data_IF_840818528772
#
_entry.id   IF_840818528772
#
_cell.length_a   1.000
_cell.length_b   1.000
_cell.length_c   1.000
_cell.angle_alpha   90.00
_cell.angle_beta   90.00
_cell.angle_gamma   90.00
#
_symmetry.space_group_name_H-M   'P 1'
#
loop_
_entity.id
_entity.type
_entity.pdbx_description
1 polymer ?
#
# COMPACT_ATOMS: atom_id res chain seq x y z
N UNK A 1 62.52 86.93 3.12
CA UNK A 1 64.19 86.57 3.50
C UNK A 1 63.54 85.47 4.66
N UNK A 2 63.83 84.18 4.60
CA UNK A 2 63.19 83.34 5.45
C UNK A 2 61.90 82.17 5.79
N UNK A 3 61.95 81.66 4.75
CA UNK A 3 61.33 80.38 5.10
C UNK A 3 61.10 79.75 6.36
N UNK A 4 60.11 79.89 7.40
CA UNK A 4 60.25 78.29 8.38
C UNK A 4 59.18 77.91 8.57
N UNK A 5 58.32 77.41 9.05
CA UNK A 5 57.44 76.63 9.75
C UNK A 5 55.91 76.57 9.25
N UNK A 6 56.00 75.52 7.83
CA UNK A 6 54.75 74.76 7.66
C UNK A 6 54.94 73.60 7.81
N UNK A 7 54.87 73.25 9.25
CA UNK A 7 55.40 71.66 9.50
C UNK A 7 54.42 71.54 11.12
N UNK A 8 53.13 72.69 11.23
CA UNK A 8 52.36 71.94 12.35
C UNK A 8 50.65 71.89 12.52
N UNK A 9 50.28 71.45 11.46
CA UNK A 9 48.65 71.57 11.06
C UNK A 9 48.30 70.37 10.77
N UNK A 10 49.10 69.05 10.85
CA UNK A 10 48.65 68.00 10.39
C UNK A 10 49.03 66.80 11.59
N UNK A 11 47.96 66.95 12.78
CA UNK A 11 47.95 65.75 13.58
C UNK A 11 46.40 66.55 14.31
N UNK A 12 45.40 65.89 13.83
CA UNK A 12 44.06 66.12 14.32
C UNK A 12 44.05 64.44 14.01
N UNK A 13 44.13 63.82 15.14
CA UNK A 13 43.76 62.69 15.02
C UNK A 13 42.34 62.21 14.54
N UNK A 14 42.25 61.38 13.61
CA UNK A 14 41.57 60.40 13.22
C UNK A 14 41.53 59.35 14.09
N UNK A 15 40.18 59.04 15.48
CA UNK A 15 40.00 58.20 16.03
C UNK A 15 39.02 57.25 15.14
N UNK A 16 39.55 56.02 14.79
CA UNK A 16 38.56 54.94 14.16
C UNK A 16 37.66 54.27 14.93
N UNK A 17 36.59 54.79 14.61
CA UNK A 17 35.27 54.65 15.38
C UNK A 17 34.60 52.96 14.90
N UNK A 18 35.19 52.38 15.90
CA UNK A 18 34.49 51.05 16.23
C UNK A 18 33.48 51.03 16.11
N UNK A 19 32.95 50.78 14.40
CA UNK A 19 31.86 50.08 13.93
C UNK A 19 31.74 48.67 14.07
N UNK A 20 31.22 48.46 15.33
CA UNK A 20 30.16 47.85 15.87
C UNK A 20 29.46 46.53 15.06
N UNK A 21 29.67 46.09 13.77
CA UNK A 21 28.97 44.99 13.09
C UNK A 21 28.29 44.22 14.13
N UNK A 22 27.30 44.69 14.74
CA UNK A 22 26.49 43.16 15.11
C UNK A 22 25.92 42.64 14.06
N UNK A 23 26.56 41.71 13.85
CA UNK A 23 26.11 40.71 13.46
C UNK A 23 24.60 39.91 14.16
N UNK A 24 23.36 40.25 13.03
CA UNK A 24 22.38 39.51 13.65
C UNK A 24 22.92 38.10 13.02
N UNK A 25 22.68 37.19 13.99
CA UNK A 25 22.59 35.72 13.64
C UNK A 25 20.94 35.88 12.79
N UNK A 26 21.54 35.07 11.29
CA UNK A 26 20.57 34.92 10.32
C UNK A 26 20.07 33.34 11.07
N UNK A 27 19.33 33.35 12.05
CA UNK A 27 18.92 31.93 12.65
C UNK A 27 17.79 31.94 11.01
N UNK A 28 18.60 30.96 10.11
CA UNK A 28 17.63 30.10 9.46
C UNK A 28 17.18 28.84 9.53
N UNK A 29 15.68 29.33 10.46
CA UNK A 29 14.59 28.43 10.37
C UNK A 29 14.22 27.87 9.69
N UNK A 30 15.08 26.35 9.49
CA UNK A 30 14.77 25.63 8.78
C UNK A 30 13.03 25.10 9.01
N UNK A 31 12.40 25.45 8.67
CA UNK A 31 11.15 24.93 8.66
C UNK A 31 10.90 23.71 7.93
N UNK A 32 11.37 22.19 8.46
CA UNK A 32 11.36 21.25 7.89
C UNK A 32 10.35 20.86 7.46
N UNK A 33 9.63 20.83 6.21
CA UNK A 33 8.10 20.45 5.87
C UNK A 33 8.07 18.96 5.79
N UNK A 34 7.96 18.44 6.98
CA UNK A 34 7.50 17.06 6.85
C UNK A 34 6.58 16.81 5.85
N UNK A 35 6.24 16.05 4.56
CA UNK A 35 6.31 15.68 3.80
C UNK A 35 5.27 14.91 4.31
N UNK A 36 3.70 15.39 4.81
CA UNK A 36 3.05 14.14 5.50
C UNK A 36 2.43 13.37 4.35
N UNK A 37 3.15 11.72 4.26
CA UNK A 37 2.78 11.00 3.55
C UNK A 37 1.13 11.10 3.74
N UNK A 38 0.21 10.71 2.85
CA UNK A 38 -1.74 10.78 2.95
C UNK A 38 -1.30 9.55 3.32
N UNK A 39 -2.80 9.31 4.45
CA UNK A 39 -3.06 7.67 4.51
C UNK A 39 -2.86 6.36 3.53
N UNK A 40 -1.92 5.54 3.83
CA UNK A 40 -1.59 4.45 3.97
C UNK A 40 -3.33 3.33 3.17
N UNK A 41 -2.49 2.73 1.87
CA UNK A 41 -4.29 1.71 1.79
C UNK A 41 -5.50 1.32 3.02
N UNK A 42 -3.79 0.42 3.50
CA UNK A 42 -4.25 -0.12 4.97
C UNK A 42 -5.46 0.71 5.92
N UNK A 43 -4.91 2.12 6.11
CA UNK A 43 -5.38 2.86 6.72
C UNK A 43 -6.71 3.07 6.23
N UNK A 44 -6.85 3.43 4.85
CA UNK A 44 -8.17 3.84 3.96
C UNK A 44 -9.26 2.54 4.04
N UNK A 45 -8.49 1.16 4.63
CA UNK A 45 -9.32 0.64 4.42
C UNK A 45 -9.76 0.43 5.68
N UNK A 46 -9.63 1.09 6.89
CA UNK A 46 -10.08 1.15 8.25
C UNK A 46 -8.90 0.17 9.29
N UNK A 47 -7.61 0.11 9.11
CA UNK A 47 -6.59 -0.77 9.57
C UNK A 47 -6.81 -2.26 10.51
N UNK A 48 -6.33 -2.37 11.36
CA UNK A 48 -5.96 -3.93 11.38
C UNK A 48 -7.36 -4.70 11.78
N UNK A 49 -8.43 -3.73 12.62
CA UNK A 49 -9.36 -4.32 13.26
C UNK A 49 -10.48 -4.28 11.80
N UNK A 50 -10.46 -3.84 10.65
CA UNK A 50 -11.27 -4.00 9.57
C UNK A 50 -11.05 -4.73 8.88
N UNK A 51 -9.53 -4.38 8.78
CA UNK A 51 -9.01 -5.55 7.51
C UNK A 51 -9.29 -7.12 7.85
N UNK A 52 -8.71 -7.21 9.04
CA UNK A 52 -9.25 -8.66 10.33
C UNK A 52 -10.76 -9.43 9.94
N UNK A 53 -11.96 -8.04 9.96
CA UNK A 53 -13.05 -7.97 9.94
C UNK A 53 -13.35 -8.55 8.57
N UNK A 54 -12.81 -7.87 7.19
CA UNK A 54 -12.95 -8.36 5.94
C UNK A 54 -12.50 -9.55 5.56
N UNK A 55 -11.29 -10.09 6.46
CA UNK A 55 -10.89 -11.83 6.61
C UNK A 55 -11.74 -12.16 6.86
N UNK A 56 -12.30 -12.49 7.63
CA UNK A 56 -13.28 -13.15 8.66
C UNK A 56 -14.40 -13.13 7.74
N UNK A 57 -14.94 -12.20 7.04
CA UNK A 57 -16.02 -12.17 6.34
C UNK A 57 -16.08 -12.98 5.13
N UNK A 58 -15.04 -12.47 4.55
CA UNK A 58 -14.48 -13.12 3.36
C UNK A 58 -14.56 -14.37 3.26
N UNK A 59 -14.09 -15.53 4.35
CA UNK A 59 -13.55 -16.71 4.62
C UNK A 59 -15.21 -17.12 4.73
N UNK A 60 -16.09 -16.35 5.59
CA UNK A 60 -16.99 -17.21 5.61
C UNK A 60 -17.91 -17.50 4.19
N UNK A 61 -17.95 -16.12 3.23
CA UNK A 61 -18.61 -16.38 1.83
C UNK A 61 -17.78 -17.55 1.50
N UNK A 62 -16.61 -17.55 1.31
CA UNK A 62 -15.74 -18.20 0.12
C UNK A 62 -16.27 -20.46 0.42
N UNK A 63 -16.22 -20.38 1.62
CA UNK A 63 -16.54 -21.42 2.25
C UNK A 63 -18.22 -21.99 2.34
N UNK A 64 -18.63 -20.98 1.44
CA UNK A 64 -20.48 -21.47 1.72
C UNK A 64 -20.55 -21.19 0.00
N UNK A 65 -20.28 -20.32 -1.23
CA UNK A 65 -19.57 -20.34 -2.03
C UNK A 65 -19.74 -22.13 -3.09
N UNK A 66 -20.14 -22.57 -3.38
CA UNK A 66 -20.10 -23.80 -4.50
C UNK A 66 -19.23 -23.62 -5.74
N UNK A 67 -19.39 -22.60 -5.68
CA UNK A 67 -18.07 -22.30 -6.84
C UNK A 67 -16.67 -22.96 -6.77
N UNK A 68 -16.28 -22.15 -5.68
CA UNK A 68 -15.04 -22.52 -4.77
C UNK A 68 -14.28 -23.40 -4.16
N UNK A 69 -15.66 -23.49 -3.29
CA UNK A 69 -15.91 -23.78 -1.71
C UNK A 69 -15.08 -25.37 -1.49
N UNK A 70 -15.45 -26.14 -2.13
CA UNK A 70 -14.35 -27.47 -2.58
C UNK A 70 -12.31 -27.34 -2.90
N UNK A 71 -12.08 -26.07 -2.96
CA UNK A 71 -10.53 -25.83 -2.71
C UNK A 71 -9.96 -25.69 -1.91
N UNK A 72 -10.88 -25.31 -0.85
CA UNK A 72 -10.75 -25.04 0.53
C UNK A 72 -10.98 -26.46 1.32
N UNK A 73 -11.45 -27.24 0.97
CA UNK A 73 -11.81 -28.65 1.82
C UNK A 73 -11.27 -29.48 2.41
N UNK A 74 -9.18 -29.13 2.14
CA UNK A 74 -8.08 -29.83 2.60
C UNK A 74 -7.14 -28.57 3.41
N UNK A 75 -7.89 -27.39 3.77
CA UNK A 75 -6.77 -26.03 4.44
C UNK A 75 -7.28 -25.91 5.42
N UNK A 76 -6.08 -25.51 6.12
CA UNK A 76 -6.35 -24.90 7.66
C UNK A 76 -6.31 -23.78 7.29
N UNK A 77 -7.88 -23.22 7.53
CA UNK A 77 -8.97 -22.07 7.63
C UNK A 77 -8.33 -20.79 8.64
N UNK A 78 -7.32 -21.40 9.59
CA UNK A 78 -6.79 -20.52 10.65
C UNK A 78 -5.44 -19.60 10.23
N UNK A 79 -5.11 -20.85 9.32
CA UNK A 79 -3.77 -20.07 8.75
C UNK A 79 -3.83 -19.52 7.52
N UNK A 80 -4.96 -19.72 6.65
CA UNK A 80 -5.29 -19.39 5.33
C UNK A 80 -5.46 -18.14 6.09
N UNK A 81 -6.66 -17.71 6.71
CA UNK A 81 -7.16 -16.20 7.58
C UNK A 81 -5.69 -15.37 8.00
N UNK A 82 -5.00 -15.90 8.42
CA UNK A 82 -4.13 -15.41 8.82
C UNK A 82 -2.75 -14.82 7.59
N UNK A 83 -2.40 -15.78 6.99
CA UNK A 83 -1.54 -15.13 5.60
C UNK A 83 -2.63 -14.48 4.77
N UNK A 84 -3.47 -14.56 4.37
CA UNK A 84 -4.04 -13.74 3.50
C UNK A 84 -4.28 -11.67 4.24
N UNK A 85 -4.61 -11.92 5.65
CA UNK A 85 -4.62 -10.90 6.16
C UNK A 85 -3.21 -10.19 5.97
N UNK A 86 -2.24 -11.10 6.01
CA UNK A 86 -0.24 -10.82 6.16
C UNK A 86 -0.36 -9.84 4.49
N UNK A 87 -0.76 -10.80 3.43
CA UNK A 87 -0.75 -10.25 2.40
C UNK A 87 -0.86 -9.00 2.10
N UNK A 88 -2.55 -8.54 2.12
CA UNK A 88 -3.31 -7.57 1.87
C UNK A 88 -2.59 -6.60 2.88
N UNK A 89 -2.42 -6.96 4.23
CA UNK A 89 -1.84 -5.83 4.78
C UNK A 89 -0.55 -5.43 4.25
N UNK A 90 0.17 -6.39 4.05
CA UNK A 90 1.57 -5.80 3.27
C UNK A 90 1.59 -5.00 2.39
N UNK A 91 0.65 -5.47 1.15
CA UNK A 91 0.71 -5.10 -0.08
C UNK A 91 -0.35 -3.65 -0.39
N UNK A 92 -1.04 -3.28 0.51
CA UNK A 92 -1.81 -2.09 0.99
C UNK A 92 -0.58 -1.04 2.34
N UNK A 93 0.66 -1.31 2.52
CA UNK A 93 1.73 -0.45 3.36
C UNK A 93 1.07 -0.66 4.57
N UNK A 94 0.23 -1.54 5.19
CA UNK A 94 0.61 -1.69 6.47
C UNK A 94 1.33 -2.42 7.09
N UNK A 95 1.59 -2.43 8.53
CA UNK A 95 2.68 -2.74 9.11
C UNK A 95 3.09 -4.52 9.17
N UNK A 96 2.49 -4.71 8.10
CA UNK A 96 2.46 -6.42 8.25
C UNK A 96 3.69 -6.38 7.39
N UNK A 97 4.38 -8.41 7.41
CA UNK A 97 4.89 -8.39 6.33
C UNK A 97 4.27 -10.03 6.32
N UNK A 98 4.20 -10.59 4.81
CA UNK A 98 4.27 -11.83 4.41
C UNK A 98 4.80 -12.75 5.02
N UNK A 99 4.37 -14.11 5.31
CA UNK A 99 4.89 -14.82 5.78
C UNK A 99 4.74 -16.31 5.30
N UNK A 100 3.78 -15.93 3.65
CA UNK A 100 3.21 -17.21 3.28
C UNK A 100 4.78 -17.55 2.26
N UNK A 101 4.12 -18.83 0.93
CA UNK A 101 4.40 -18.81 0.12
C UNK A 101 4.32 -18.01 -1.30
N UNK A 102 4.95 -18.07 -2.20
CA UNK A 102 4.32 -17.06 -3.19
C UNK A 102 3.31 -17.39 -4.00
N UNK A 103 2.52 -17.04 -4.94
CA UNK A 103 1.55 -17.18 -5.31
C UNK A 103 1.20 -18.40 -6.29
N UNK A 104 2.38 -18.73 -7.07
CA UNK A 104 2.31 -19.81 -7.65
C UNK A 104 2.51 -21.32 -6.96
N UNK A 105 3.67 -20.78 -5.96
CA UNK A 105 3.66 -22.12 -5.13
C UNK A 105 2.68 -22.51 -4.45
N UNK A 106 1.96 -21.59 -3.55
CA UNK A 106 0.64 -21.64 -2.73
C UNK A 106 -0.43 -22.38 -3.52
N UNK A 107 -0.78 -21.88 -4.98
CA UNK A 107 -1.84 -22.42 -5.82
C UNK A 107 -1.08 -23.84 -6.43
N UNK A 108 -0.20 -24.25 -6.86
CA UNK A 108 0.37 -24.76 -7.92
C UNK A 108 -0.82 -26.41 -8.25
N UNK A 109 -0.94 -26.95 -6.99
CA UNK A 109 -1.83 -27.89 -6.73
C UNK A 109 -2.98 -28.03 -6.77
N UNK A 110 -4.10 -26.74 -7.21
CA UNK A 110 -5.11 -26.29 -6.53
C UNK A 110 -5.94 -26.75 -8.28
N UNK A 111 -5.13 -26.60 -9.39
CA UNK A 111 -5.58 -26.60 -10.63
C UNK A 111 -6.87 -25.56 -11.06
N UNK A 112 -6.80 -23.92 -10.24
CA UNK A 112 -7.47 -23.31 -10.74
C UNK A 112 -7.69 -22.60 -11.88
N UNK A 113 -8.80 -22.02 -12.58
CA UNK A 113 -8.88 -21.67 -13.40
C UNK A 113 -9.66 -20.31 -13.48
N UNK A 114 -10.06 -19.72 -14.57
CA UNK A 114 -10.20 -18.30 -14.29
C UNK A 114 -11.74 -17.91 -14.01
N UNK A 115 -12.52 -18.82 -13.96
CA UNK A 115 -14.55 -19.14 -13.48
C UNK A 115 -13.62 -19.09 -12.03
N UNK A 116 -13.32 -19.68 -11.09
CA UNK A 116 -13.06 -19.63 -9.57
C UNK A 116 -12.21 -18.78 -9.17
N UNK A 117 -10.82 -18.12 -10.00
CA UNK A 117 -10.18 -16.92 -9.96
C UNK A 117 -11.30 -15.73 -9.79
N UNK A 118 -12.11 -15.50 -10.66
CA UNK A 118 -13.36 -14.35 -10.66
C UNK A 118 -14.63 -14.61 -9.22
N UNK A 119 -14.72 -16.17 -8.90
CA UNK A 119 -15.65 -16.02 -7.82
C UNK A 119 -14.89 -15.93 -7.26
N UNK A 120 -14.14 -16.00 -6.44
CA UNK A 120 -13.18 -15.33 -5.10
C UNK A 120 -12.93 -14.06 -5.34
N UNK A 121 -12.56 -13.16 -6.51
CA UNK A 121 -12.72 -11.81 -6.37
C UNK A 121 -13.79 -11.10 -6.00
N UNK A 122 -14.85 -12.06 -7.15
CA UNK A 122 -16.59 -11.28 -6.34
C UNK A 122 -16.89 -11.40 -5.24
N UNK A 123 -16.13 -12.47 -4.16
CA UNK A 123 -16.94 -13.13 -2.73
C UNK A 123 -15.88 -11.75 -1.84
N UNK A 124 -14.68 -11.34 -2.53
CA UNK A 124 -13.87 -10.38 -2.07
C UNK A 124 -14.71 -9.38 -1.79
N UNK A 125 -15.13 -8.65 -2.83
CA UNK A 125 -15.92 -7.26 -3.03
C UNK A 125 -17.19 -7.43 -2.25
N UNK A 126 -18.06 -8.47 -2.04
CA UNK A 126 -19.09 -8.85 -1.08
C UNK A 126 -18.87 -8.92 0.17
N UNK A 127 -17.49 -9.15 0.78
CA UNK A 127 -17.01 -9.13 1.75
C UNK A 127 -16.42 -7.46 2.28
N UNK A 128 -15.88 -6.59 1.14
CA UNK A 128 -15.70 -5.23 1.42
C UNK A 128 -16.90 -4.80 1.87
N UNK A 129 -17.61 -4.93 1.31
CA UNK A 129 -19.34 -4.24 1.27
C UNK A 129 -20.20 -4.82 2.58
N UNK A 130 -19.97 -6.09 2.68
CA UNK A 130 -20.92 -6.11 4.32
C UNK A 130 -19.48 -5.26 5.08
N UNK A 131 -18.29 -5.14 4.98
CA UNK A 131 -17.00 -4.60 6.20
C UNK A 131 -17.28 -3.22 5.98
N UNK A 132 -18.56 -2.73 5.27
CA UNK A 132 -18.42 -1.02 4.73
C UNK A 132 -17.12 -0.55 4.32
N UNK A 133 -16.12 -1.10 3.95
CA UNK A 133 -15.03 -0.64 2.89
C UNK A 133 -15.26 0.46 1.85
N UNK A 134 -15.22 1.77 1.77
CA UNK A 134 -15.46 2.90 0.44
C UNK A 134 -15.32 2.03 -0.65
N UNK A 135 -15.87 2.28 -1.63
CA UNK A 135 -15.89 1.08 -3.09
C UNK A 135 -14.78 1.75 -3.77
N UNK A 136 -13.70 2.90 -3.73
CA UNK A 136 -12.39 2.81 -4.23
C UNK A 136 -11.50 2.74 -3.91
N UNK A 137 -11.48 2.13 -2.45
CA UNK A 137 -10.68 1.55 -1.73
C UNK A 137 -10.85 0.48 -2.28
N UNK A 138 -11.84 -0.46 -2.12
CA UNK A 138 -11.62 -1.80 -3.04
C UNK A 138 -11.37 -1.87 -3.90
N UNK A 139 -11.53 -1.00 -4.53
CA UNK A 139 -10.90 -0.98 -6.27
C UNK A 139 -9.55 -1.20 -6.28
N UNK A 140 -8.88 -0.03 -5.16
CA UNK A 140 -7.57 -0.02 -5.29
C UNK A 140 -6.79 -1.28 -4.61
N UNK A 141 -7.75 -2.02 -4.08
CA UNK A 141 -7.45 -3.16 -2.96
C UNK A 141 -7.42 -4.90 -4.23
N UNK A 142 -8.00 -4.83 -4.85
CA UNK A 142 -8.62 -5.46 -6.29
C UNK A 142 -7.33 -5.20 -7.43
N UNK A 143 -7.04 -3.78 -7.63
CA UNK A 143 -6.08 -3.89 -8.65
C UNK A 143 -5.00 -4.36 -8.53
N UNK A 144 -4.62 -4.36 -7.20
CA UNK A 144 -2.94 -5.07 -6.63
C UNK A 144 -3.00 -6.60 -6.25
N UNK A 145 -4.61 -6.94 -6.52
CA UNK A 145 -4.62 -8.63 -6.48
C UNK A 145 -4.49 -9.57 -7.70
N UNK A 146 -5.56 -8.50 -8.54
CA UNK A 146 -5.53 -9.10 -10.04
C UNK A 146 -4.49 -9.42 -11.10
N UNK A 147 -3.63 -8.70 -10.83
CA UNK A 147 -2.05 -9.20 -11.81
C UNK A 147 -1.75 -10.63 -10.81
N UNK A 148 -1.78 -11.25 -9.80
CA UNK A 148 -1.86 -12.91 -9.57
C UNK A 148 -2.37 -13.57 -10.05
N UNK A 149 -3.23 -13.68 -10.26
CA UNK A 149 -3.88 -14.27 -11.85
C UNK A 149 -2.98 -14.94 -12.67
N UNK A 150 -1.80 -14.68 -12.97
CA UNK A 150 -0.98 -15.68 -13.87
C UNK A 150 -0.68 -16.81 -12.62
N UNK A 151 -0.47 -16.30 -12.00
CA UNK A 151 0.59 -17.53 -10.95
C UNK A 151 -0.59 -18.37 -9.95
N UNK A 152 -1.40 -17.87 -10.16
CA UNK A 152 -2.74 -18.86 -9.16
C UNK A 152 -3.39 -19.62 -10.47
N UNK A 153 -3.42 -19.43 -11.91
CA UNK A 153 -4.29 -19.62 -12.94
C UNK A 153 -3.77 -20.37 -13.69
N UNK A 154 -4.33 -21.57 -13.35
CA UNK A 154 -3.69 -23.01 -14.68
C UNK A 154 -4.21 -22.75 -16.35
N UNK A 155 -3.12 -22.20 -17.59
CA UNK A 155 -3.26 -22.15 -18.43
C UNK A 155 -3.98 -23.15 -19.26
N UNK A 156 -5.03 -23.32 -19.42
CA UNK A 156 -6.06 -24.16 -20.05
C UNK A 156 -7.08 -25.17 -19.36
N UNK A 157 -6.56 -24.95 -18.20
CA UNK A 157 -7.53 -25.77 -17.32
C UNK A 157 -9.36 -25.48 -17.27
N UNK A 158 -9.93 -26.49 -17.80
CA UNK A 158 -11.47 -26.73 -17.85
C UNK A 158 -11.10 -27.19 -16.72
N UNK A 159 -12.08 -26.88 -15.70
CA UNK A 159 -12.52 -27.94 -14.75
C UNK A 159 -13.58 -28.73 -15.12
N UNK A 160 -13.56 -30.44 -14.45
CA UNK A 160 -14.60 -31.16 -15.14
C UNK A 160 -15.86 -30.58 -14.61
N UNK A 161 -16.87 -30.58 -15.64
CA UNK A 161 -18.04 -29.93 -15.25
C UNK A 161 -18.94 -28.88 -15.72
N UNK A 162 -17.48 -28.09 -16.17
CA UNK A 162 -17.98 -26.63 -17.14
C UNK A 162 -17.92 -27.34 -18.59
N UNK A 163 -18.22 -27.99 -18.79
CA UNK A 163 -18.78 -28.27 -20.75
C UNK A 163 -19.68 -27.42 -21.07
N UNK A 164 -19.64 -26.19 -21.45
CA UNK A 164 -20.27 -24.64 -22.20
C UNK A 164 -21.37 -26.39 -22.86
N UNK A 165 -22.59 -25.72 -22.74
CA UNK A 165 -23.95 -26.08 -23.62
C UNK A 165 -23.46 -25.91 -25.00
N UNK A 166 -24.00 -27.05 -25.75
CA UNK A 166 -23.41 -26.90 -27.62
C UNK A 166 -24.02 -25.65 -28.23
N UNK A 167 -23.76 -24.43 -28.61
CA UNK A 167 -24.23 -23.14 -29.02
C UNK A 167 -24.56 -24.33 -30.51
N UNK A 168 -26.28 -24.02 -30.08
CA UNK A 168 -27.04 -24.67 -31.38
C UNK A 168 -27.61 -23.47 -31.32
N UNK A 169 -27.21 -22.10 -32.42
CA UNK A 169 -27.89 -20.85 -32.65
C UNK A 169 -28.25 -22.00 -34.81
N UNK A 170 -29.18 -21.61 -34.54
CA UNK A 170 -29.45 -21.88 -36.39
C UNK A 170 -30.46 -20.66 -36.33
#
# INVERSE_FOLDING_TARGET
MKLHNLREALTMGMRPGHWMLRGLPLMLLAVALSAHAGPTLFERIGGEAKLKATVDEFTNIILADERINFTFADSDINKFKKLLYEQICALTQGPCKYTGRDMHEAHAKLNLNNAQFNALAEDLYIAFDHVHVPYRVQNRVMAMLAPMERDVVKPGFVAPGTQKAPSNVR
#
